data_IF_953790306687
#
_entry.id   IF_953790306687
#
_cell.length_a   1.000
_cell.length_b   1.000
_cell.length_c   1.000
_cell.angle_alpha   90.00
_cell.angle_beta   90.00
_cell.angle_gamma   90.00
#
_symmetry.space_group_name_H-M   'P 1'
#
loop_
_entity.id
_entity.type
_entity.pdbx_description
1 polymer ?
#
# COMPACT_ATOMS: atom_id res chain seq x y z
N UNK A 1 -17.24 12.97 10.77
CA UNK A 1 -18.59 12.62 10.46
C UNK A 1 -18.82 11.22 11.33
N UNK A 2 -19.87 11.20 11.97
CA UNK A 2 -20.07 9.73 12.50
C UNK A 2 -20.66 8.60 11.19
N UNK A 3 -20.91 7.66 11.47
CA UNK A 3 -21.95 6.48 10.66
C UNK A 3 -23.19 6.72 10.04
N UNK A 4 -23.73 7.72 10.40
CA UNK A 4 -25.03 7.82 10.36
C UNK A 4 -24.77 8.51 8.95
N UNK A 5 -23.93 9.72 9.38
CA UNK A 5 -23.50 11.16 8.27
C UNK A 5 -23.32 10.37 6.86
N UNK A 6 -21.89 9.18 7.12
CA UNK A 6 -21.30 8.25 6.19
C UNK A 6 -22.37 7.82 5.41
N UNK A 7 -23.10 6.91 5.98
CA UNK A 7 -24.17 5.87 5.50
C UNK A 7 -25.00 7.34 4.38
N UNK A 8 -25.79 8.56 5.09
CA UNK A 8 -26.34 9.52 4.15
C UNK A 8 -25.38 10.07 3.24
N UNK A 9 -24.08 10.32 3.41
CA UNK A 9 -23.25 10.63 2.28
C UNK A 9 -23.38 9.87 0.98
N UNK A 10 -23.35 8.32 1.32
CA UNK A 10 -23.22 7.11 0.75
C UNK A 10 -24.45 7.43 -0.33
N UNK A 11 -25.71 7.31 0.37
CA UNK A 11 -26.87 7.35 -0.04
C UNK A 11 -27.27 8.26 -1.77
N UNK A 12 -26.39 9.16 -1.33
CA UNK A 12 -26.65 10.83 -2.12
C UNK A 12 -26.46 9.95 -3.37
N UNK A 13 -26.71 10.33 -4.89
CA UNK A 13 -26.51 10.44 -6.43
C UNK A 13 -25.41 11.09 -6.36
N UNK A 14 -24.60 11.69 -6.03
CA UNK A 14 -23.56 12.28 -6.23
C UNK A 14 -22.28 11.91 -5.72
N UNK A 15 -21.86 10.76 -6.45
CA UNK A 15 -20.83 9.78 -6.08
C UNK A 15 -19.31 10.41 -6.18
N UNK A 16 -19.26 11.23 -7.14
CA UNK A 16 -17.70 12.07 -6.94
C UNK A 16 -17.66 12.99 -5.71
N UNK A 17 -18.49 13.37 -5.21
CA UNK A 17 -18.47 14.25 -4.03
C UNK A 17 -18.30 13.48 -2.89
N UNK A 18 -19.03 12.48 -2.67
CA UNK A 18 -19.30 11.05 -1.52
C UNK A 18 -17.39 10.30 -1.37
N UNK A 19 -16.89 10.29 -2.81
CA UNK A 19 -15.32 9.29 -3.19
C UNK A 19 -14.63 10.77 -2.92
N UNK A 20 -14.61 11.97 -2.97
CA UNK A 20 -13.89 13.34 -2.44
C UNK A 20 -13.69 13.46 -0.97
N UNK A 21 -14.75 13.00 -0.33
CA UNK A 21 -15.02 13.10 0.95
C UNK A 21 -14.77 12.36 1.65
N UNK A 22 -14.83 11.05 1.39
CA UNK A 22 -14.26 9.71 2.02
C UNK A 22 -12.73 9.91 1.86
N UNK A 23 -11.86 10.45 1.07
CA UNK A 23 -10.59 10.95 0.48
C UNK A 23 -10.09 11.67 1.19
N UNK A 24 -10.43 12.46 1.63
CA UNK A 24 -10.33 13.71 2.30
C UNK A 24 -10.45 13.23 4.06
N UNK A 25 -10.82 12.06 4.27
CA UNK A 25 -10.52 11.84 5.78
C UNK A 25 -9.62 11.31 6.15
N UNK A 26 -8.45 11.26 5.12
CA UNK A 26 -7.26 10.46 4.78
C UNK A 26 -6.42 12.27 5.68
N UNK A 27 -5.77 12.11 6.47
CA UNK A 27 -4.62 13.27 6.94
C UNK A 27 -3.43 13.31 6.31
N UNK A 28 -3.82 14.91 5.49
CA UNK A 28 -2.53 15.24 4.43
C UNK A 28 -1.93 15.00 4.86
N UNK A 29 -1.22 15.23 6.16
CA UNK A 29 0.49 14.78 6.30
C UNK A 29 1.29 13.57 6.52
N UNK A 30 0.11 12.37 6.21
CA UNK A 30 0.47 11.38 6.02
C UNK A 30 1.77 11.10 4.76
N UNK A 31 2.40 10.74 5.08
CA UNK A 31 3.84 10.51 4.02
C UNK A 31 3.19 9.19 3.01
N UNK A 32 4.48 10.29 1.85
CA UNK A 32 3.99 9.50 0.64
C UNK A 32 4.17 8.08 0.16
N UNK A 33 3.23 6.97 0.51
CA UNK A 33 3.91 5.58 0.29
C UNK A 33 4.66 5.22 -0.79
N UNK A 34 4.40 5.72 -2.05
CA UNK A 34 5.25 5.56 -3.66
C UNK A 34 6.60 5.91 -3.07
N UNK A 35 6.92 6.81 -2.47
CA UNK A 35 8.45 7.63 -1.72
C UNK A 35 9.20 6.40 -1.11
N UNK A 36 8.30 5.29 -0.63
CA UNK A 36 8.86 4.61 0.35
C UNK A 36 9.29 3.52 -0.20
N UNK A 37 8.30 3.11 -1.04
CA UNK A 37 8.44 1.89 -2.05
C UNK A 37 9.49 2.29 -3.16
N UNK A 38 9.42 3.49 -3.51
CA UNK A 38 10.65 3.44 -4.50
C UNK A 38 11.75 3.15 -3.78
N UNK A 39 12.10 3.63 -2.50
CA UNK A 39 13.23 3.55 -1.82
C UNK A 39 13.95 1.78 -1.65
N UNK A 40 12.88 0.95 -1.85
CA UNK A 40 12.96 -0.27 -1.47
C UNK A 40 13.47 -1.21 -2.86
N UNK A 41 13.13 -0.70 -4.14
CA UNK A 41 13.98 -0.86 -5.42
C UNK A 41 15.49 0.32 -5.41
N UNK A 42 16.41 -0.54 -5.64
CA UNK A 42 17.46 -0.41 -5.92
C UNK A 42 17.87 0.51 -7.64
N UNK A 43 16.83 0.59 -7.79
CA UNK A 43 16.87 0.66 -9.50
C UNK A 43 16.63 1.99 -9.36
N UNK A 44 15.09 2.00 -8.73
CA UNK A 44 14.28 3.37 -8.44
C UNK A 44 14.89 4.56 -6.98
N UNK A 45 15.95 3.95 -6.76
CA UNK A 45 16.45 4.68 -5.24
C UNK A 45 17.07 6.05 -6.15
N UNK A 46 17.05 7.22 -5.40
CA UNK A 46 17.49 8.90 -6.10
C UNK A 46 19.11 8.72 -6.03
N UNK A 47 19.64 7.92 -5.19
CA UNK A 47 21.33 7.66 -5.73
C UNK A 47 21.59 7.45 -7.17
N UNK A 48 20.58 6.72 -7.89
CA UNK A 48 20.45 6.46 -9.16
C UNK A 48 19.87 7.46 -9.91
N UNK A 49 19.47 8.69 -9.43
CA UNK A 49 19.01 9.91 -10.28
C UNK A 49 19.89 10.97 -10.18
N UNK A 50 20.19 11.36 -11.98
CA UNK A 50 21.46 11.91 -12.15
C UNK A 50 20.82 13.66 -11.79
N UNK A 51 20.26 13.93 -11.30
CA UNK A 51 19.53 15.17 -11.03
C UNK A 51 19.94 15.59 -9.90
N UNK A 52 19.50 14.57 -8.80
CA UNK A 52 19.60 14.23 -7.36
C UNK A 52 21.24 14.26 -7.11
N UNK A 53 21.72 13.57 -7.55
CA UNK A 53 23.36 13.08 -7.62
C UNK A 53 23.72 13.30 -8.92
N UNK A 54 24.26 14.50 -9.05
CA UNK A 54 24.85 15.13 -10.55
C UNK A 54 26.59 14.43 -10.48
N UNK A 55 26.63 14.36 -11.95
CA UNK A 55 28.34 14.07 -12.31
C UNK A 55 29.19 14.83 -11.64
N UNK A 56 30.40 14.74 -11.30
CA UNK A 56 31.62 15.75 -10.58
C UNK A 56 31.94 16.71 -11.82
N UNK A 57 31.68 17.96 -11.53
CA UNK A 57 32.57 18.41 -12.54
C UNK A 57 34.27 18.73 -11.78
N UNK A 58 34.90 18.75 -12.25
CA UNK A 58 36.32 18.50 -12.66
C UNK A 58 37.25 19.90 -13.65
N UNK A 59 38.02 20.98 -12.80
CA UNK A 59 38.42 21.83 -13.45
C UNK A 59 39.91 20.84 -14.47
N UNK A 60 39.76 21.59 -15.82
CA UNK A 60 40.99 21.18 -16.43
C UNK A 60 41.97 22.25 -16.73
N UNK A 61 42.97 21.90 -16.22
CA UNK A 61 44.15 23.20 -16.73
C UNK A 61 44.52 22.56 -18.51
N UNK A 62 43.99 23.10 -19.68
CA UNK A 62 44.71 22.72 -20.93
C UNK A 62 46.29 23.37 -21.23
N UNK A 63 47.06 23.69 -19.71
CA UNK A 63 48.61 23.58 -20.08
C UNK A 63 49.19 22.36 -19.53
N UNK A 64 48.41 21.13 -19.08
CA UNK A 64 48.94 20.13 -18.52
C UNK A 64 48.53 19.31 -19.74
N UNK A 65 50.31 18.76 -20.11
CA UNK A 65 50.98 18.25 -21.14
C UNK A 65 50.19 16.75 -20.93
N UNK A 66 49.77 15.99 -19.87
CA UNK A 66 49.12 15.08 -19.66
C UNK A 66 47.92 14.50 -20.58
N UNK A 67 47.28 15.60 -21.01
CA UNK A 67 45.75 15.29 -21.44
C UNK A 67 46.00 15.02 -23.14
N UNK A 68 45.59 14.02 -23.51
CA UNK A 68 45.52 13.37 -24.82
C UNK A 68 44.37 13.70 -25.42
N UNK A 69 44.56 13.83 -26.54
CA UNK A 69 43.16 14.33 -27.67
C UNK A 69 42.04 13.83 -27.53
N UNK A 70 41.76 12.58 -27.08
CA UNK A 70 40.44 12.54 -27.06
C UNK A 70 39.97 12.86 -25.30
N UNK A 71 40.59 13.08 -24.03
CA UNK A 71 40.18 14.02 -23.16
C UNK A 71 39.78 15.12 -23.64
N UNK A 72 40.79 15.77 -24.50
CA UNK A 72 40.23 16.88 -24.83
C UNK A 72 39.20 17.30 -25.50
N UNK A 73 38.48 16.33 -25.96
CA UNK A 73 37.24 16.44 -26.86
C UNK A 73 36.01 16.56 -25.83
N UNK A 74 35.77 15.88 -24.48
CA UNK A 74 34.94 16.11 -23.48
C UNK A 74 35.46 17.14 -22.74
N UNK A 75 36.27 17.83 -22.76
CA UNK A 75 36.44 19.39 -21.83
C UNK A 75 35.74 20.10 -22.34
N UNK A 76 34.73 20.70 -21.46
CA UNK A 76 33.47 22.08 -21.37
C UNK A 76 34.17 23.08 -21.27
N UNK A 77 34.13 24.78 -22.00
CA UNK A 77 34.54 25.50 -21.61
C UNK A 77 33.36 26.54 -21.21
N UNK A 78 33.24 27.18 -20.45
CA UNK A 78 32.21 28.06 -20.24
C UNK A 78 32.97 29.83 -19.50
N UNK A 79 32.12 30.70 -20.15
CA UNK A 79 32.58 32.23 -19.95
C UNK A 79 31.54 32.39 -18.82
N UNK A 80 32.42 32.84 -17.57
CA UNK A 80 31.37 33.86 -16.75
C UNK A 80 31.46 35.09 -16.95
N UNK A 81 30.41 35.71 -16.20
CA UNK A 81 30.03 37.13 -16.77
C UNK A 81 31.14 38.30 -16.56
N UNK A 82 31.98 37.54 -15.92
CA UNK A 82 33.37 38.52 -15.69
C UNK A 82 34.34 38.44 -16.71
N UNK A 83 34.31 37.49 -17.63
CA UNK A 83 34.77 37.27 -18.87
C UNK A 83 35.78 36.44 -18.37
N UNK A 84 35.55 35.56 -17.46
CA UNK A 84 36.92 34.77 -17.17
C UNK A 84 36.22 33.25 -17.33
N UNK A 85 37.65 32.40 -18.13
CA UNK A 85 37.08 31.29 -19.17
C UNK A 85 37.36 30.17 -18.09
N UNK A 86 36.66 29.45 -17.92
CA UNK A 86 36.92 27.63 -16.97
C UNK A 86 36.90 26.64 -17.97
N UNK A 87 37.64 25.92 -17.44
CA UNK A 87 37.43 24.70 -18.45
C UNK A 87 37.47 23.81 -17.70
N UNK A 88 36.62 22.38 -18.06
CA UNK A 88 36.18 21.43 -16.99
C UNK A 88 35.54 20.18 -17.95
N UNK A 89 35.81 18.88 -17.32
CA UNK A 89 35.29 17.40 -17.66
C UNK A 89 34.73 17.40 -16.47
N UNK A 90 33.35 16.41 -17.63
CA UNK A 90 32.25 15.92 -16.51
C UNK A 90 32.58 14.57 -16.21
N UNK A 91 32.92 13.92 -14.97
CA UNK A 91 33.44 12.91 -14.71
C UNK A 91 32.12 11.30 -14.20
N UNK A 92 32.12 10.91 -14.78
CA UNK A 92 30.37 9.90 -14.21
C UNK A 92 30.67 9.57 -12.90
N UNK A 93 29.67 10.16 -11.58
CA UNK A 93 30.04 9.96 -10.63
C UNK A 93 29.49 7.90 -10.45
N UNK A 94 29.82 7.04 -9.74
CA UNK A 94 29.49 5.75 -9.42
C UNK A 94 28.30 6.00 -8.58
N UNK A 95 27.28 5.74 -9.58
CA UNK A 95 25.69 5.22 -8.39
C UNK A 95 25.45 4.03 -8.13
N UNK A 96 25.70 3.38 -6.66
CA UNK A 96 25.76 2.31 -6.59
C UNK A 96 24.58 2.46 -5.60
N UNK A 97 23.17 2.07 -5.53
CA UNK A 97 22.53 1.60 -4.52
C UNK A 97 21.96 0.52 -3.76
N UNK A 98 22.45 0.85 -2.57
CA UNK A 98 22.44 -0.34 -1.88
C UNK A 98 20.88 -0.87 -1.30
N UNK A 99 20.78 -1.38 -1.50
CA UNK A 99 18.73 -2.10 -0.89
C UNK A 99 19.16 -2.47 0.74
N UNK A 100 19.47 -1.43 1.48
CA UNK A 100 19.60 -1.30 2.69
C UNK A 100 18.07 -1.16 3.44
N UNK A 101 17.32 -0.55 2.55
CA UNK A 101 15.98 -0.35 3.38
C UNK A 101 15.10 -1.88 2.90
N UNK A 102 15.58 -2.43 1.95
CA UNK A 102 14.68 -3.60 1.60
C UNK A 102 15.21 -5.11 2.85
N UNK A 103 16.55 -4.66 3.09
CA UNK A 103 17.52 -5.69 4.12
C UNK A 103 16.58 -5.29 5.47
N UNK A 104 16.36 -4.46 6.11
CA UNK A 104 15.91 -4.17 6.99
C UNK A 104 14.20 -4.28 7.45
N UNK A 105 13.50 -4.20 6.57
CA UNK A 105 12.20 -4.78 6.20
C UNK A 105 12.15 -6.18 6.13
N UNK A 106 12.83 -6.84 5.41
CA UNK A 106 13.17 -7.89 5.58
C UNK A 106 13.73 -9.06 6.80
N UNK A 107 14.77 -8.34 7.90
CA UNK A 107 14.59 -8.33 9.21
C UNK A 107 14.29 -8.05 10.13
N UNK A 108 13.18 -7.02 9.95
CA UNK A 108 11.99 -6.25 10.53
C UNK A 108 10.86 -7.42 10.88
N UNK A 109 10.50 -8.35 9.89
CA UNK A 109 9.29 -8.85 9.32
C UNK A 109 9.74 -10.27 10.11
N UNK A 110 11.44 -10.88 9.50
CA UNK A 110 11.45 -11.83 10.33
C UNK A 110 11.66 -12.26 11.40
N UNK A 111 12.32 -10.79 12.45
CA UNK A 111 12.20 -10.76 13.46
C UNK A 111 10.77 -10.44 14.33
N UNK A 112 9.79 -10.07 14.40
CA UNK A 112 8.54 -9.63 14.38
C UNK A 112 7.77 -10.92 14.36
N UNK A 113 7.48 -11.24 13.16
CA UNK A 113 7.15 -12.79 12.75
C UNK A 113 7.33 -13.94 12.33
N UNK A 114 8.99 -14.25 12.88
CA UNK A 114 9.46 -15.65 13.22
C UNK A 114 9.14 -16.50 13.53
N UNK A 115 8.15 -16.28 14.58
CA UNK A 115 7.28 -17.65 15.41
C UNK A 115 6.41 -17.48 15.33
N UNK A 116 5.39 -18.22 14.74
CA UNK A 116 4.35 -17.92 14.55
C UNK A 116 3.56 -17.39 15.91
N UNK A 117 1.85 -16.47 15.74
CA UNK A 117 1.48 -16.23 17.13
C UNK A 117 0.39 -17.80 16.95
N UNK A 118 0.68 -17.46 18.76
CA UNK A 118 0.22 -18.80 19.39
C UNK A 118 -1.53 -17.90 20.59
N UNK A 119 -2.12 -18.72 20.08
CA UNK A 119 -3.74 -18.57 20.61
C UNK A 119 -3.42 -18.73 22.19
N UNK A 120 -3.57 -18.13 22.99
CA UNK A 120 -3.39 -18.73 24.65
C UNK A 120 -4.21 -18.84 25.35
N UNK A 121 -5.52 -19.48 25.30
CA UNK A 121 -6.91 -19.91 25.60
C UNK A 121 -6.69 -21.57 25.76
N UNK A 122 -7.35 -21.81 27.14
CA UNK A 122 -7.45 -23.13 27.59
C UNK A 122 -9.21 -23.09 28.19
N UNK A 123 -10.17 -22.87 27.21
CA UNK A 123 -11.38 -23.45 27.66
C UNK A 123 -11.88 -24.66 28.25
N UNK A 124 -12.69 -24.92 28.67
CA UNK A 124 -12.97 -26.36 29.40
C UNK A 124 -14.04 -27.29 28.18
N UNK A 125 -13.00 -28.44 28.34
CA UNK A 125 -13.89 -29.42 26.64
C UNK A 125 -15.17 -29.14 27.01
N UNK A 126 -15.94 -29.53 26.01
CA UNK A 126 -17.56 -29.53 25.56
C UNK A 126 -18.27 -28.14 26.04
N UNK A 127 -17.75 -27.24 26.29
CA UNK A 127 -18.06 -25.72 25.89
C UNK A 127 -18.06 -24.63 24.83
N UNK A 128 -19.44 -24.55 24.74
CA UNK A 128 -19.37 -23.32 23.52
C UNK A 128 -17.80 -22.25 23.10
N UNK A 129 -17.06 -22.06 24.11
CA UNK A 129 -15.77 -21.45 24.64
C UNK A 129 -14.58 -22.01 23.65
N UNK A 130 -15.20 -23.26 23.94
CA UNK A 130 -13.86 -24.25 23.36
C UNK A 130 -14.65 -24.85 21.65
N UNK A 131 -15.45 -25.07 21.38
CA UNK A 131 -15.68 -24.73 20.08
C UNK A 131 -15.20 -23.46 19.46
N UNK A 132 -15.91 -22.17 19.61
CA UNK A 132 -15.29 -21.04 19.21
C UNK A 132 -13.48 -21.03 19.12
N UNK A 133 -12.68 -21.75 19.91
CA UNK A 133 -11.44 -21.42 20.26
C UNK A 133 -10.98 -22.39 18.72
N UNK A 134 -12.19 -23.71 18.76
CA UNK A 134 -11.58 -24.63 17.67
C UNK A 134 -11.72 -23.90 15.68
N UNK A 135 -13.09 -23.32 15.99
CA UNK A 135 -13.82 -22.59 14.72
C UNK A 135 -12.18 -21.42 14.44
N UNK A 136 -11.75 -20.46 15.28
CA UNK A 136 -11.20 -19.37 15.65
C UNK A 136 -9.72 -19.67 14.71
N UNK A 137 -8.99 -21.00 15.53
CA UNK A 137 -7.79 -21.55 15.13
C UNK A 137 -8.19 -22.33 13.73
N UNK A 138 -9.14 -22.87 13.58
CA UNK A 138 -9.45 -23.11 12.30
C UNK A 138 -9.50 -22.66 10.72
N UNK A 139 -9.72 -21.30 10.78
CA UNK A 139 -10.19 -19.85 10.34
C UNK A 139 -9.12 -19.48 10.15
N UNK A 140 -7.84 -19.36 10.95
CA UNK A 140 -6.64 -18.53 11.06
C UNK A 140 -5.28 -19.65 10.36
N UNK A 141 -5.68 -20.79 9.91
CA UNK A 141 -5.46 -22.43 9.53
C UNK A 141 -5.62 -22.20 7.78
N UNK A 142 -6.72 -21.88 8.03
CA UNK A 142 -7.34 -22.22 5.93
C UNK A 142 -7.26 -20.47 5.45
N UNK A 143 -6.42 -19.74 6.15
CA UNK A 143 -6.34 -18.18 5.77
C UNK A 143 -4.72 -18.41 6.00
N UNK A 144 -4.10 -19.27 5.87
CA UNK A 144 -2.55 -19.33 6.45
C UNK A 144 -1.85 -18.27 6.85
N UNK A 145 -2.22 -18.13 8.49
CA UNK A 145 -1.82 -16.79 9.13
C UNK A 145 -0.56 -16.17 9.52
N UNK A 146 0.28 -17.26 9.50
CA UNK A 146 1.80 -16.99 9.69
C UNK A 146 1.96 -16.53 8.73
N UNK A 147 1.91 -16.97 7.16
CA UNK A 147 1.96 -15.96 5.59
C UNK A 147 1.26 -14.94 5.99
N UNK A 148 0.51 -14.87 6.05
CA UNK A 148 -0.65 -13.54 6.41
C UNK A 148 0.21 -12.62 7.12
N UNK A 149 0.38 -12.57 7.80
CA UNK A 149 0.83 -12.19 9.47
C UNK A 149 2.31 -11.14 8.91
N UNK A 150 3.27 -12.22 7.93
CA UNK A 150 4.61 -11.42 7.15
C UNK A 150 3.78 -11.06 6.11
N UNK A 151 2.96 -11.22 5.75
CA UNK A 151 2.39 -10.17 4.60
C UNK A 151 1.73 -8.84 4.68
N UNK A 152 0.83 -8.72 5.92
CA UNK A 152 0.87 -7.57 6.50
C UNK A 152 1.81 -6.71 6.95
N UNK A 153 2.74 -7.40 7.67
CA UNK A 153 4.16 -6.50 8.27
C UNK A 153 4.83 -6.18 7.50
N UNK A 154 4.77 -7.03 6.12
CA UNK A 154 6.07 -6.46 4.73
C UNK A 154 5.63 -4.98 4.19
N UNK A 155 3.77 -4.90 3.92
CA UNK A 155 3.16 -3.54 3.82
C UNK A 155 3.10 -2.81 4.73
N UNK A 156 2.85 -3.11 5.87
CA UNK A 156 3.26 -1.67 6.80
C UNK A 156 4.74 -1.34 6.61
N UNK A 157 5.74 -2.46 7.52
CA UNK A 157 7.02 -1.87 6.90
C UNK A 157 7.79 -0.79 5.86
N UNK A 158 6.75 -1.47 4.63
CA UNK A 158 7.04 -0.92 3.09
C UNK A 158 6.86 0.23 2.95
N UNK A 159 5.58 0.30 3.15
CA UNK A 159 4.62 1.80 2.76
C UNK A 159 3.98 2.29 4.34
N UNK A 160 4.36 1.72 5.39
CA UNK A 160 3.58 2.90 6.70
C UNK A 160 2.09 2.31 6.60
N UNK A 161 1.60 1.67 6.03
CA UNK A 161 0.14 1.06 5.74
C UNK A 161 -0.15 0.07 5.23
N UNK A 162 -0.62 -1.09 6.34
CA UNK A 162 -1.54 -1.76 5.36
C UNK A 162 -2.98 -2.49 6.12
N UNK A 163 -3.69 -3.05 5.83
CA UNK A 163 -5.23 -3.16 5.58
C UNK A 163 -5.96 -4.86 5.41
N UNK A 164 -6.47 -5.76 6.05
CA UNK A 164 -7.26 -6.87 6.00
C UNK A 164 -8.30 -6.63 5.91
N UNK A 165 -9.19 -7.10 4.95
CA UNK A 165 -10.24 -7.21 4.95
C UNK A 165 -10.90 -8.58 5.38
N UNK A 166 -11.53 -8.67 6.57
CA UNK A 166 -12.62 -10.46 6.53
C UNK A 166 -13.41 -10.30 5.54
N UNK A 167 -13.57 -11.30 5.04
CA UNK A 167 -15.18 -10.93 4.16
C UNK A 167 -15.85 -12.96 4.47
N UNK A 168 -17.01 -13.44 4.58
CA UNK A 168 -17.52 -14.60 4.51
C UNK A 168 -17.75 -15.01 2.96
N UNK A 169 -17.47 -15.55 2.36
CA UNK A 169 -17.70 -16.93 1.24
C UNK A 169 -18.73 -18.06 1.32
N UNK A 170 -19.80 -18.23 0.87
CA UNK A 170 -20.31 -19.06 0.33
C UNK A 170 -20.03 -19.84 -0.09
N UNK A 171 -20.00 -20.80 1.20
CA UNK A 171 -18.92 -22.09 0.72
C UNK A 171 -19.18 -23.38 2.27
N UNK A 172 -20.67 -24.43 2.10
CA UNK A 172 -20.59 -25.08 3.49
C UNK A 172 -19.17 -25.58 3.77
N UNK A 173 -19.48 -25.49 4.93
CA UNK A 173 -18.07 -26.57 5.91
C UNK A 173 -18.49 -26.87 6.68
N UNK A 174 -18.10 -28.23 7.74
CA UNK A 174 -17.71 -28.82 8.93
C UNK A 174 -16.65 -28.83 9.47
N UNK A 175 -15.59 -27.95 9.08
CA UNK A 175 -14.00 -27.81 9.34
C UNK A 175 -14.50 -26.55 10.57
N UNK A 176 -15.07 -25.96 10.78
CA UNK A 176 -15.00 -25.62 12.36
C UNK A 176 -15.85 -26.26 13.42
N UNK A 177 -15.82 -27.16 13.59
CA UNK A 177 -16.24 -27.59 14.92
C UNK A 177 -18.04 -27.81 14.38
N UNK A 178 -18.55 -27.28 13.79
CA UNK A 178 -20.39 -27.02 13.37
C UNK A 178 -20.75 -26.86 12.05
N UNK A 179 -21.72 -27.00 11.32
CA UNK A 179 -21.99 -27.22 10.07
C UNK A 179 -22.42 -25.27 10.03
N UNK A 180 -21.45 -24.88 9.10
CA UNK A 180 -21.23 -23.31 8.78
C UNK A 180 -21.91 -23.51 6.97
N UNK A 181 -22.75 -21.99 6.71
CA UNK A 181 -22.75 -22.33 5.61
C UNK A 181 -21.90 -21.50 4.48
N UNK A 182 -20.77 -20.79 5.15
CA UNK A 182 -19.84 -20.11 5.11
C UNK A 182 -18.42 -20.02 5.36
N UNK A 183 -17.11 -20.00 4.53
CA UNK A 183 -16.22 -19.71 5.27
C UNK A 183 -16.02 -18.12 5.58
N UNK A 184 -15.22 -17.81 6.36
CA UNK A 184 -14.39 -16.60 6.36
C UNK A 184 -13.02 -16.90 5.85
N UNK A 185 -12.37 -15.44 4.54
CA UNK A 185 -11.28 -15.62 4.31
C UNK A 185 -10.84 -13.96 4.24
N UNK A 186 -9.75 -13.82 4.20
CA UNK A 186 -8.95 -12.68 4.18
C UNK A 186 -8.25 -11.77 2.87
N UNK A 187 -8.15 -10.67 2.99
CA UNK A 187 -7.56 -10.22 1.61
C UNK A 187 -6.81 -9.30 1.99
N UNK A 188 -5.51 -8.85 1.51
CA UNK A 188 -4.53 -8.12 2.16
C UNK A 188 -4.92 -6.34 1.39
N UNK A 189 -5.05 -5.15 1.98
CA UNK A 189 -5.01 -4.16 1.09
C UNK A 189 -2.99 -3.50 1.44
N UNK A 190 -2.73 -3.38 0.78
CA UNK A 190 -1.33 -2.47 1.23
C UNK A 190 -0.93 -1.66 -0.57
N UNK A 191 -0.70 0.00 -0.36
CA UNK A 191 0.08 0.81 -1.28
C UNK A 191 1.46 -0.38 -2.23
N UNK A 192 2.27 -1.70 -1.59
CA UNK A 192 3.27 -2.24 -2.10
C UNK A 192 2.02 -3.28 -2.91
N UNK A 193 1.02 -3.27 -2.68
CA UNK A 193 0.64 -3.76 -4.03
C UNK A 193 -0.48 -3.13 -5.14
N UNK A 194 -0.37 -1.79 -4.81
CA UNK A 194 -1.13 -0.74 -5.51
C UNK A 194 -2.62 0.09 -5.13
N UNK A 195 -2.63 -0.75 -3.89
CA UNK A 195 -3.94 0.07 -3.39
C UNK A 195 -3.82 1.35 -3.03
N UNK A 196 -4.56 2.53 -3.09
CA UNK A 196 -4.81 3.52 -1.90
C UNK A 196 -5.22 3.44 -0.86
N UNK A 197 -5.21 3.51 0.26
CA UNK A 197 -5.96 3.20 1.22
C UNK A 197 -6.55 4.58 1.92
N UNK A 198 -8.00 4.20 2.45
CA UNK A 198 -8.41 5.73 3.04
C UNK A 198 -9.34 4.91 4.14
N UNK A 199 -8.71 5.53 5.05
CA UNK A 199 -9.64 4.96 6.15
C UNK A 199 -10.29 6.35 7.01
N UNK A 200 -11.42 6.15 7.13
CA UNK A 200 -12.17 7.24 7.60
C UNK A 200 -12.23 7.56 9.35
N UNK A 201 -12.08 7.93 10.02
CA UNK A 201 -12.37 8.22 11.94
C UNK A 201 -12.88 9.43 11.62
N UNK A 202 -14.13 9.07 12.98
CA UNK A 202 -14.88 10.20 13.83
C UNK A 202 -13.58 11.05 14.50
N UNK A 203 -14.66 11.86 15.20
CA UNK A 203 -14.00 13.09 16.14
C UNK A 203 -13.65 11.69 17.32
N UNK A 204 -14.11 11.04 17.87
CA UNK A 204 -13.86 9.92 19.00
C UNK A 204 -12.34 9.25 18.68
N UNK A 205 -12.24 9.03 17.47
CA UNK A 205 -11.35 8.31 16.69
C UNK A 205 -11.32 6.60 16.50
N UNK A 206 -12.78 6.68 16.44
CA UNK A 206 -13.67 5.07 15.86
C UNK A 206 -13.40 5.35 14.24
N UNK A 207 -13.18 4.42 13.59
CA UNK A 207 -13.48 3.99 11.96
C UNK A 207 -14.48 3.81 12.25
N UNK A 208 -15.21 4.68 10.72
CA UNK A 208 -16.52 4.35 10.68
C UNK A 208 -16.63 4.28 9.12
N UNK A 209 -15.77 4.32 8.30
CA UNK A 209 -15.86 3.83 6.97
C UNK A 209 -14.29 3.75 6.85
N UNK A 210 -14.19 2.50 5.48
CA UNK A 210 -12.74 2.26 5.27
C UNK A 210 -13.27 2.28 3.38
N UNK A 211 -11.98 2.63 2.96
CA UNK A 211 -12.14 2.94 1.12
C UNK A 211 -10.60 2.17 1.07
N UNK A 212 -11.11 2.03 -0.49
CA UNK A 212 -9.79 1.67 -1.02
C UNK A 212 -9.52 2.05 -2.87
N UNK A 213 -8.92 2.66 -3.39
CA UNK A 213 -8.63 2.86 -4.33
C UNK A 213 -7.78 2.03 -4.96
N UNK A 214 -7.84 1.18 -6.49
CA UNK A 214 -7.01 0.56 -6.98
C UNK A 214 -7.24 0.13 -8.45
N UNK A 215 -6.42 -0.22 -9.66
CA UNK A 215 -6.66 -0.37 -10.74
C UNK A 215 -5.91 -1.84 -11.19
N UNK A 216 -7.02 -2.56 -11.80
CA UNK A 216 -6.91 -3.69 -12.41
C UNK A 216 -6.97 -3.41 -14.15
N UNK A 217 -6.23 -4.74 -14.27
CA UNK A 217 -5.98 -4.36 -16.09
C UNK A 217 -7.00 -5.68 -16.44
N UNK A 218 -7.95 -5.31 -17.45
CA UNK A 218 -8.12 -6.21 -18.13
C UNK A 218 -7.55 -7.19 -18.84
N UNK A 219 -8.45 -8.19 -19.91
CA UNK A 219 -7.33 -9.47 -20.51
C UNK A 219 -7.03 -8.11 -22.14
N UNK A 220 -7.27 -6.85 -21.91
CA UNK A 220 -6.95 -6.67 -23.23
C UNK A 220 -5.45 -5.23 -22.67
N UNK A 221 -5.61 -5.43 -21.59
CA UNK A 221 -4.44 -4.24 -20.90
C UNK A 221 -5.41 -3.38 -20.82
N UNK A 222 -6.73 -2.91 -21.09
CA UNK A 222 -7.04 -1.43 -21.02
C UNK A 222 -6.89 -1.51 -18.80
N UNK A 223 -6.65 -0.62 -18.23
CA UNK A 223 -6.91 0.08 -17.33
C UNK A 223 -7.90 0.16 -16.52
N UNK A 224 -8.71 -0.25 -15.77
CA UNK A 224 -10.26 0.30 -14.97
C UNK A 224 -9.64 0.26 -13.13
N UNK A 225 -10.19 1.61 -12.95
CA UNK A 225 -10.19 2.35 -11.67
C UNK A 225 -11.01 1.75 -11.38
N UNK A 226 -10.85 1.39 -9.63
CA UNK A 226 -12.18 0.82 -8.69
C UNK A 226 -11.50 1.64 -7.50
N UNK A 227 -13.01 1.94 -7.45
CA UNK A 227 -13.03 2.48 -5.48
C UNK A 227 -14.20 1.67 -5.03
N UNK A 228 -13.78 1.15 -3.58
CA UNK A 228 -14.50 0.45 -2.84
C UNK A 228 -14.52 0.61 -1.09
N UNK A 229 -15.88 0.64 -0.71
CA UNK A 229 -15.68 1.76 0.99
C UNK A 229 -16.95 0.30 1.64
N UNK A 230 -16.27 0.39 2.56
CA UNK A 230 -16.96 -0.18 3.57
C UNK A 230 -17.39 0.02 4.75
N UNK A 231 -18.54 0.02 5.27
CA UNK A 231 -19.25 0.58 6.53
C UNK A 231 -19.82 -0.59 7.14
N UNK A 232 -20.65 -0.51 8.57
CA UNK A 232 -20.67 -1.02 9.35
C UNK A 232 -22.15 -2.01 8.48
N UNK A 233 -23.04 -1.39 7.94
CA UNK A 233 -24.14 -1.72 6.84
C UNK A 233 -24.13 -2.13 5.99
N UNK A 234 -22.97 -1.68 5.08
CA UNK A 234 -23.03 -1.89 3.40
C UNK A 234 -21.56 -1.95 3.24
N UNK A 235 -21.36 -2.39 1.71
CA UNK A 235 -20.38 -2.29 1.02
C UNK A 235 -20.39 -1.58 -0.23
N UNK A 236 -20.36 -0.66 -1.03
CA UNK A 236 -19.97 0.14 -1.57
C UNK A 236 -18.98 -0.65 -3.05
N UNK A 237 -19.18 -0.48 -4.45
CA UNK A 237 -17.96 -0.67 -4.90
C UNK A 237 -18.09 0.74 -6.46
N UNK A 238 -17.49 1.55 -6.90
CA UNK A 238 -17.41 2.18 -8.57
C UNK A 238 -16.64 2.00 -8.99
N UNK A 239 -16.68 2.16 -10.44
CA UNK A 239 -15.62 2.66 -11.36
C UNK A 239 -15.69 3.71 -12.05
N UNK A 240 -14.16 4.20 -12.05
CA UNK A 240 -14.60 5.36 -12.84
C UNK A 240 -14.40 5.20 -14.50
N UNK A 241 -15.30 6.03 -15.27
CA UNK A 241 -15.63 6.24 -16.54
C UNK A 241 -15.83 7.51 -17.35
N UNK A 242 -14.98 7.53 -18.10
CA UNK A 242 -14.90 9.11 -18.60
C UNK A 242 -15.11 10.01 -17.12
N UNK A 243 -14.08 10.03 -16.52
CA UNK A 243 -13.82 10.40 -15.46
C UNK A 243 -14.62 10.62 -14.46
N UNK A 244 -15.76 10.03 -14.83
CA UNK A 244 -17.10 9.82 -13.67
C UNK A 244 -16.95 8.94 -12.86
N UNK A 245 -17.11 9.08 -11.52
CA UNK A 245 -17.70 7.68 -10.79
C UNK A 245 -19.16 7.00 -10.83
N UNK A 246 -19.04 5.80 -11.05
CA UNK A 246 -19.97 5.22 -11.47
C UNK A 246 -20.34 3.85 -10.58
N UNK A 247 -21.78 4.01 -9.68
CA UNK A 247 -21.75 2.40 -9.26
C UNK A 247 -22.25 1.45 -10.25
N UNK A 248 -21.16 0.47 -9.42
CA UNK A 248 -21.16 -0.64 -10.55
C UNK A 248 -22.83 -1.75 -9.88
N UNK A 249 -22.63 -2.52 -11.29
CA UNK A 249 -24.25 -3.20 -11.02
C UNK A 249 -23.89 -4.70 -9.82
N UNK A 250 -24.91 -4.30 -9.07
CA UNK A 250 -25.16 -5.02 -7.77
C UNK A 250 -24.27 -4.72 -6.53
N UNK A 251 -24.46 -3.39 -6.61
CA UNK A 251 -24.12 -2.97 -5.20
C UNK A 251 -25.44 -1.32 -5.50
N UNK A 252 -24.95 -1.54 -3.70
CA UNK A 252 -24.48 -1.82 -2.72
C UNK A 252 -24.89 -3.21 -2.11
N UNK A 253 -24.37 -3.94 -1.62
CA UNK A 253 -24.11 -4.76 -1.18
C UNK A 253 -24.45 -4.90 0.92
N UNK A 254 -25.41 -6.03 1.29
CA UNK A 254 -25.21 -5.60 3.21
C UNK A 254 -24.10 -6.33 3.36
N UNK A 255 -23.40 -5.40 4.45
CA UNK A 255 -22.27 -6.06 5.00
C UNK A 255 -23.02 -6.95 5.74
N UNK A 256 -22.57 -8.35 5.56
CA UNK A 256 -23.30 -9.38 6.73
C UNK A 256 -22.32 -9.57 8.33
N UNK A 257 -21.65 -8.80 8.47
CA UNK A 257 -21.08 -9.07 10.01
C UNK A 257 -21.26 -7.85 10.65
N UNK A 258 -22.01 -6.92 10.61
CA UNK A 258 -22.29 -6.12 11.28
C UNK A 258 -21.86 -4.77 11.80
N UNK A 259 -20.46 -5.08 11.26
CA UNK A 259 -19.28 -4.27 11.58
C UNK A 259 -18.40 -3.38 10.68
N UNK A 260 -17.35 -2.79 10.41
CA UNK A 260 -16.23 -2.61 9.20
C UNK A 260 -15.62 -4.02 9.56
N UNK A 261 -15.41 -4.53 8.34
CA UNK A 261 -15.17 -5.97 8.09
C UNK A 261 -13.51 -5.44 7.80
N UNK A 262 -13.02 -4.73 8.34
CA UNK A 262 -11.16 -4.05 7.51
C UNK A 262 -10.37 -4.02 8.87
N UNK A 263 -9.88 -4.39 9.31
CA UNK A 263 -8.59 -4.02 10.26
C UNK A 263 -7.79 -3.23 9.74
N UNK A 264 -7.33 -2.24 10.07
CA UNK A 264 -6.39 -1.19 9.56
C UNK A 264 -4.99 -0.57 10.44
#
# INVERSE_FOLDING_TARGET
MNSKQINELLASENHSTAIAELKNGRNATEPNAAEYIAQLDPQGHDVNDPVKRRDKKVKVDLSDFDINDEEKKNIKTVTNGDGETENFRIEPVARVALAIQKLIVKRAVAFTFGNPVILNAEPEEGTKEADVLKAVKRVLFDNKSRTLNRKVARGMYSSKESAELWYPVEKPTKNYGFDSTHKLRVAIFSPLFGDRLYPYFDETGDMVAFSREYVVKDSAGVKHTYFETYTDTEIRKWTLTSNQWQLLDGYPKKNQIGKIPVIY
#
